data_IF_949482127034
#
_entry.id   IF_949482127034
#
_cell.length_a   1.000
_cell.length_b   1.000
_cell.length_c   1.000
_cell.angle_alpha   90.00
_cell.angle_beta   90.00
_cell.angle_gamma   90.00
#
_symmetry.space_group_name_H-M   'P 1'
#
loop_
_entity.id
_entity.type
_entity.pdbx_description
1 polymer ?
#
# COMPACT_ATOMS: atom_id res chain seq x y z
N UNK A 1 0.33 -9.08 -15.80
CA UNK A 1 1.89 -9.85 -15.17
C UNK A 1 1.62 -11.02 -13.71
N UNK A 2 2.80 -11.88 -13.30
CA UNK A 2 2.33 -12.40 -12.68
C UNK A 2 3.47 -12.86 -11.72
N UNK A 3 3.88 -13.83 -10.38
CA UNK A 3 4.81 -14.70 -9.79
C UNK A 3 5.19 -15.51 -10.21
N UNK A 4 6.23 -15.76 -10.47
CA UNK A 4 6.63 -17.14 -11.23
C UNK A 4 7.47 -17.81 -9.94
N UNK A 5 8.14 -17.11 -9.19
CA UNK A 5 8.70 -17.95 -8.13
C UNK A 5 8.93 -16.94 -6.91
N UNK A 6 9.52 -17.44 -5.38
CA UNK A 6 10.06 -16.50 -4.59
C UNK A 6 10.83 -17.10 -3.88
N UNK A 7 12.26 -16.91 -3.36
CA UNK A 7 13.13 -17.53 -2.84
C UNK A 7 13.62 -16.74 -1.28
N UNK A 8 13.06 -17.08 -0.27
CA UNK A 8 13.48 -17.04 1.08
C UNK A 8 14.49 -17.06 1.80
N UNK A 9 15.48 -16.63 2.31
CA UNK A 9 16.97 -16.76 3.46
C UNK A 9 16.74 -15.69 4.43
N UNK A 10 16.67 -16.61 5.45
CA UNK A 10 16.74 -16.03 6.69
C UNK A 10 15.62 -14.94 6.99
N UNK A 11 14.14 -14.96 6.46
CA UNK A 11 13.18 -14.62 6.70
C UNK A 11 12.08 -14.57 7.54
N UNK A 12 11.84 -13.73 8.48
CA UNK A 12 11.29 -13.88 9.62
C UNK A 12 11.47 -15.15 10.38
N UNK A 13 10.14 -16.05 10.00
CA UNK A 13 10.34 -17.29 10.78
C UNK A 13 11.23 -18.61 9.47
N UNK A 14 11.13 -17.85 8.22
CA UNK A 14 11.94 -18.97 7.74
C UNK A 14 13.40 -18.92 7.17
N UNK A 15 13.85 -20.28 7.51
CA UNK A 15 15.53 -20.36 7.35
C UNK A 15 15.53 -20.09 6.03
N UNK A 16 15.07 -21.56 4.40
CA UNK A 16 15.33 -21.41 3.66
C UNK A 16 13.80 -21.49 3.05
N UNK A 17 13.44 -20.67 2.19
CA UNK A 17 12.28 -21.09 1.60
C UNK A 17 11.70 -21.17 0.01
N UNK A 18 11.85 -21.99 -0.99
CA UNK A 18 12.05 -21.66 -2.22
C UNK A 18 10.11 -22.19 -2.63
N UNK A 19 9.43 -21.44 -3.32
CA UNK A 19 8.07 -21.54 -3.97
C UNK A 19 7.76 -21.00 -5.48
N UNK A 20 6.65 -22.03 -6.14
CA UNK A 20 6.60 -21.84 -7.61
C UNK A 20 5.34 -21.60 -7.58
N UNK A 21 4.78 -20.29 -8.45
CA UNK A 21 3.41 -19.70 -7.78
C UNK A 21 2.80 -20.31 -9.30
N UNK A 22 1.37 -20.29 -9.35
CA UNK A 22 0.68 -20.97 -10.93
C UNK A 22 0.50 -19.23 -10.83
N UNK A 23 -0.34 -19.01 -12.19
CA UNK A 23 -0.71 -17.94 -13.08
C UNK A 23 -2.07 -17.62 -12.01
N UNK A 24 -2.78 -18.43 -11.65
CA UNK A 24 -3.99 -18.25 -10.83
C UNK A 24 -4.06 -18.46 -9.43
N UNK A 25 -4.99 -18.69 -8.92
CA UNK A 25 -5.09 -18.94 -7.13
C UNK A 25 -4.00 -19.83 -6.69
N UNK A 26 -3.25 -19.37 -5.66
CA UNK A 26 -2.75 -20.09 -4.95
C UNK A 26 -2.60 -20.31 -3.19
N UNK A 27 -3.39 -20.77 -2.85
CA UNK A 27 -3.65 -21.04 -1.26
C UNK A 27 -2.83 -21.23 -0.33
N UNK A 28 -2.41 -20.49 0.72
CA UNK A 28 -1.62 -21.13 1.91
C UNK A 28 -2.14 -21.42 2.69
N UNK A 29 -2.41 -22.63 3.49
CA UNK A 29 -3.71 -22.96 4.68
C UNK A 29 -2.73 -23.08 5.36
N UNK A 30 -3.11 -23.39 6.91
CA UNK A 30 -2.67 -23.83 7.84
C UNK A 30 -2.92 -22.49 9.48
N UNK A 31 -2.29 -23.62 10.75
CA UNK A 31 -2.59 -22.35 11.71
C UNK A 31 -2.44 -21.22 11.93
N UNK A 32 -3.05 -20.60 12.84
CA UNK A 32 -2.75 -18.83 13.14
C UNK A 32 -0.96 -19.43 13.42
N UNK A 33 0.03 -18.24 13.10
CA UNK A 33 1.18 -17.85 13.72
C UNK A 33 2.24 -18.91 12.94
N UNK A 34 1.49 -19.80 11.80
CA UNK A 34 2.80 -20.52 11.15
C UNK A 34 3.52 -20.43 10.31
N UNK A 35 3.45 -18.92 9.98
CA UNK A 35 4.77 -18.18 9.00
C UNK A 35 3.27 -17.62 7.54
N UNK A 36 1.89 -18.15 7.12
CA UNK A 36 1.24 -18.00 6.12
C UNK A 36 1.47 -16.15 5.88
N UNK A 37 0.94 -15.33 6.73
CA UNK A 37 1.02 -13.85 6.24
C UNK A 37 2.57 -13.35 5.90
N UNK A 38 4.01 -14.10 6.18
CA UNK A 38 4.72 -14.09 5.90
C UNK A 38 5.49 -13.86 4.52
N UNK A 39 4.72 -15.06 4.13
CA UNK A 39 5.20 -15.18 2.49
C UNK A 39 4.36 -13.91 1.38
N UNK A 40 3.85 -13.47 2.38
CA UNK A 40 3.06 -12.27 1.73
C UNK A 40 3.72 -11.06 1.73
N UNK A 41 4.32 -10.73 2.54
CA UNK A 41 5.02 -9.59 3.51
C UNK A 41 6.20 -9.59 2.51
N UNK A 42 6.96 -11.37 2.02
CA UNK A 42 7.84 -11.07 1.50
C UNK A 42 7.60 -10.64 0.00
N UNK A 43 6.52 -10.85 -0.73
CA UNK A 43 5.66 -10.48 -1.76
C UNK A 43 5.66 -9.14 -1.99
N UNK A 44 5.15 -8.68 -0.72
CA UNK A 44 4.50 -7.21 -0.74
C UNK A 44 6.14 -6.43 -0.84
N UNK A 45 6.87 -6.39 0.15
CA UNK A 45 8.34 -6.01 0.68
C UNK A 45 8.99 -5.88 -1.46
N UNK A 46 8.98 -6.78 -1.97
CA UNK A 46 9.59 -7.28 -3.37
C UNK A 46 8.84 -5.84 -4.37
N UNK A 47 7.63 -5.65 -4.03
CA UNK A 47 6.87 -4.63 -4.85
C UNK A 47 7.03 -2.78 -4.47
N UNK A 48 7.16 -3.20 -2.86
CA UNK A 48 6.99 -1.50 -2.65
C UNK A 48 8.52 -1.14 -1.67
N UNK A 49 9.08 -2.29 -1.39
CA UNK A 49 10.41 -2.06 -0.77
C UNK A 49 9.96 -1.47 0.64
N UNK A 50 8.77 -1.87 1.23
CA UNK A 50 8.64 -1.68 2.26
C UNK A 50 7.74 -3.17 2.92
N UNK A 51 7.55 -3.09 4.46
CA UNK A 51 6.73 -4.12 5.10
C UNK A 51 5.49 -3.30 5.11
N UNK A 52 4.14 -4.15 5.09
CA UNK A 52 2.95 -3.60 4.92
C UNK A 52 2.24 -3.29 6.73
N UNK A 53 3.26 -4.27 7.19
CA UNK A 53 3.36 -3.98 9.17
C UNK A 53 3.82 -2.99 8.97
N UNK A 54 4.76 -2.43 8.41
CA UNK A 54 5.62 -1.09 9.30
C UNK A 54 6.80 -1.50 9.46
N UNK A 55 6.92 -2.49 9.73
CA UNK A 55 8.53 -3.31 10.62
C UNK A 55 9.19 -2.72 10.03
N UNK A 56 10.53 -2.54 10.38
CA UNK A 56 11.98 -2.20 9.97
C UNK A 56 12.81 -3.33 9.63
N UNK A 57 13.30 -3.19 8.47
CA UNK A 57 14.35 -4.19 7.79
C UNK A 57 15.18 -5.17 9.00
N UNK A 58 15.70 -4.46 9.99
CA UNK A 58 16.20 -5.62 11.09
C UNK A 58 15.09 -6.52 11.81
N UNK A 59 13.59 -6.09 11.83
CA UNK A 59 12.84 -7.02 12.21
C UNK A 59 12.47 -8.19 11.46
N UNK A 60 12.66 -7.63 10.16
CA UNK A 60 12.09 -9.13 9.27
C UNK A 60 13.18 -9.98 9.25
N UNK A 61 14.67 -9.57 9.25
CA UNK A 61 15.51 -10.45 9.09
C UNK A 61 15.13 -11.88 10.26
N UNK A 62 15.52 -13.10 10.08
CA UNK A 62 14.65 -14.06 11.25
C UNK A 62 16.23 -14.00 12.40
N UNK A 63 15.30 -14.33 13.46
CA UNK A 63 16.02 -13.87 14.98
C UNK A 63 16.97 -14.93 15.45
N UNK A 64 18.25 -14.10 15.53
CA UNK A 64 19.78 -14.76 15.20
C UNK A 64 20.75 -14.55 14.60
N UNK A 65 19.89 -14.10 12.99
CA UNK A 65 20.71 -13.76 11.66
C UNK A 65 20.90 -12.51 11.88
N UNK A 66 21.99 -12.29 10.94
CA UNK A 66 22.20 -10.76 10.73
C UNK A 66 22.05 -10.16 9.29
N UNK A 67 21.65 -11.00 8.02
CA UNK A 67 21.30 -10.83 7.04
C UNK A 67 19.94 -11.33 6.53
N UNK A 68 19.08 -11.44 5.51
CA UNK A 68 18.19 -11.94 5.08
C UNK A 68 17.89 -11.53 3.39
N UNK A 69 17.62 -12.41 2.67
CA UNK A 69 17.60 -12.14 1.10
C UNK A 69 16.22 -12.71 0.59
N UNK A 70 15.72 -11.65 -0.24
CA UNK A 70 14.53 -12.39 -0.42
C UNK A 70 14.76 -12.09 -2.41
N UNK A 71 14.44 -13.03 -2.73
CA UNK A 71 14.57 -13.40 -4.52
C UNK A 71 13.26 -13.59 -5.01
N UNK A 72 12.65 -12.90 -6.14
CA UNK A 72 11.60 -12.70 -6.80
C UNK A 72 11.20 -12.75 -8.04
N UNK A 73 10.95 -13.52 -8.96
CA UNK A 73 10.69 -14.15 -10.06
C UNK A 73 9.55 -13.28 -10.76
N UNK A 74 9.55 -12.51 -11.96
CA UNK A 74 8.06 -11.87 -12.20
C UNK A 74 8.23 -11.95 -13.54
N UNK A 75 6.74 -12.40 -14.16
CA UNK A 75 6.67 -11.78 -15.77
C UNK A 75 5.92 -11.09 -15.74
N UNK A 76 6.06 -10.32 -16.51
CA UNK A 76 4.68 -8.95 -17.08
C UNK A 76 5.48 -8.62 -18.67
N UNK A 77 3.96 -9.08 -19.38
CA UNK A 77 3.84 -9.47 -20.80
C UNK A 77 5.32 -10.31 -21.47
N UNK A 78 6.01 -10.10 -21.80
CA UNK A 78 6.92 -11.11 -22.78
C UNK A 78 8.52 -10.55 -21.69
N UNK A 79 8.49 -10.33 -20.67
CA UNK A 79 9.68 -10.00 -20.30
C UNK A 79 10.08 -10.47 -18.74
N UNK A 80 10.70 -10.81 -18.32
CA UNK A 80 10.96 -11.70 -16.91
C UNK A 80 12.10 -10.52 -16.17
N UNK A 81 11.39 -10.18 -14.89
CA UNK A 81 11.99 -9.66 -13.94
C UNK A 81 12.49 -10.23 -13.04
N UNK A 82 13.86 -10.57 -12.53
CA UNK A 82 14.40 -10.68 -10.94
C UNK A 82 14.71 -9.36 -10.05
N UNK A 83 13.91 -9.87 -9.17
CA UNK A 83 13.90 -8.71 -8.13
C UNK A 83 14.79 -9.33 -6.93
N UNK A 84 16.44 -9.11 -6.50
CA UNK A 84 17.03 -9.43 -4.98
C UNK A 84 17.09 -8.35 -3.93
N UNK A 85 16.59 -8.81 -3.18
CA UNK A 85 16.68 -7.71 -1.87
C UNK A 85 17.50 -8.38 -1.08
N UNK A 86 18.42 -8.27 -0.05
CA UNK A 86 19.22 -7.80 0.48
C UNK A 86 19.15 -7.03 1.83
N UNK A 87 18.69 -7.55 3.05
CA UNK A 87 18.43 -6.81 4.16
C UNK A 87 19.45 -7.52 4.85
N UNK A 88 19.91 -5.59 5.65
CA UNK A 88 21.04 -6.37 6.94
C UNK A 88 20.59 -5.39 8.23
N UNK A 89 21.09 -5.86 9.00
CA UNK A 89 20.49 -4.93 10.34
C UNK A 89 21.37 -3.97 10.72
N UNK A 90 22.96 -3.70 10.38
CA UNK A 90 23.31 -2.43 10.86
C UNK A 90 23.92 -1.67 9.16
N UNK A 91 22.93 -1.92 7.60
CA UNK A 91 22.98 -0.97 6.61
C UNK A 91 21.94 -1.19 6.42
N UNK A 92 22.12 -0.07 5.03
CA UNK A 92 21.02 -0.08 4.17
C UNK A 92 20.68 -1.30 3.28
N UNK A 93 19.77 -1.48 2.86
CA UNK A 93 19.15 -2.66 2.20
C UNK A 93 20.01 -2.38 0.66
N UNK A 94 20.13 -3.48 0.16
CA UNK A 94 20.45 -3.51 -1.22
C UNK A 94 19.27 -4.40 -2.03
N UNK A 95 19.07 -3.49 -3.19
CA UNK A 95 17.56 -4.12 -4.24
C UNK A 95 18.48 -4.22 -5.71
N UNK A 96 18.52 -5.18 -6.55
CA UNK A 96 18.61 -5.26 -7.51
C UNK A 96 17.65 -5.75 -8.49
N UNK A 97 17.53 -5.16 -9.59
CA UNK A 97 16.73 -5.44 -11.15
C UNK A 97 17.60 -6.12 -12.02
N UNK A 98 17.47 -7.89 -12.33
CA UNK A 98 18.07 -8.36 -13.25
C UNK A 98 19.54 -8.52 -13.01
N UNK A 99 20.38 -8.23 -11.59
CA UNK A 99 21.43 -8.02 -11.36
C UNK A 99 22.14 -7.00 -11.23
N UNK A 100 21.75 -5.82 -10.95
CA UNK A 100 21.49 -4.61 -11.62
C UNK A 100 21.36 -3.94 -10.42
N UNK A 101 22.09 -3.36 -9.36
CA UNK A 101 21.58 -3.00 -8.38
C UNK A 101 20.87 -0.82 -8.48
N UNK A 102 20.23 -0.74 -8.18
CA UNK A 102 19.04 0.08 -8.04
C UNK A 102 19.56 1.28 -6.69
N UNK A 103 19.43 2.23 -7.02
CA UNK A 103 20.08 3.38 -6.17
C UNK A 103 18.56 3.75 -5.70
N UNK A 104 17.71 3.97 -5.96
CA UNK A 104 16.36 4.36 -5.44
C UNK A 104 14.92 3.79 -5.91
N UNK A 105 14.24 3.45 -4.63
CA UNK A 105 13.55 2.80 -4.67
C UNK A 105 12.09 3.17 -5.88
N UNK A 106 11.96 4.15 -5.94
CA UNK A 106 11.17 4.46 -7.38
C UNK A 106 11.53 3.57 -8.73
N UNK A 107 13.04 3.20 -9.21
CA UNK A 107 13.31 1.92 -9.95
C UNK A 107 12.48 1.15 -10.00
N UNK A 108 12.28 0.27 -8.89
CA UNK A 108 11.49 -0.82 -8.56
C UNK A 108 9.77 -0.50 -8.81
N UNK A 109 9.38 0.83 -8.39
CA UNK A 109 7.91 0.58 -8.81
C UNK A 109 7.79 1.08 -10.04
N UNK A 110 6.16 0.38 -10.34
CA UNK A 110 5.59 -0.33 -11.47
C UNK A 110 6.65 -1.26 -12.59
N UNK A 111 7.11 -2.24 -12.07
CA UNK A 111 7.53 -3.24 -12.28
C UNK A 111 6.41 -4.62 -11.94
N UNK A 112 6.35 -4.26 -10.43
CA UNK A 112 5.36 -4.87 -10.06
C UNK A 112 4.02 -4.26 -9.21
N UNK A 113 3.05 -4.45 -9.99
CA UNK A 113 1.66 -3.83 -9.34
C UNK A 113 1.00 -4.53 -8.16
N UNK A 114 0.56 -4.45 -6.84
CA UNK A 114 0.79 -5.08 -6.09
C UNK A 114 -1.13 -4.50 -5.20
N UNK A 115 -2.11 -5.25 -5.58
CA UNK A 115 -2.98 -4.91 -4.68
C UNK A 115 -3.06 -6.02 -2.91
N UNK A 116 -2.64 -4.80 -1.68
CA UNK A 116 -2.70 -5.97 -1.01
C UNK A 116 -4.25 -5.79 -0.04
N UNK A 117 -5.10 -7.06 0.58
CA UNK A 117 -5.87 -6.81 1.16
C UNK A 117 -5.75 -7.50 2.88
N UNK A 118 -5.84 -6.97 3.75
CA UNK A 118 -6.00 -7.34 4.77
C UNK A 118 -7.30 -6.70 6.09
N UNK A 119 -7.01 -7.71 6.99
CA UNK A 119 -8.01 -7.07 8.02
C UNK A 119 -7.29 -5.58 8.72
N UNK A 120 -6.19 -5.42 8.52
CA UNK A 120 -5.89 -4.11 9.05
C UNK A 120 -6.07 -2.95 8.02
N UNK A 121 -6.27 -3.35 7.01
CA UNK A 121 -7.18 -2.65 5.59
C UNK A 121 -8.49 -1.86 6.70
N UNK A 122 -9.04 -2.07 7.63
CA UNK A 122 -10.29 -1.22 8.21
C UNK A 122 -9.76 0.20 8.74
N UNK A 123 -8.19 -0.17 9.30
CA UNK A 123 -7.61 1.15 10.00
C UNK A 123 -7.34 2.28 9.06
N UNK A 124 -7.81 1.96 7.62
CA UNK A 124 -7.63 3.38 6.51
C UNK A 124 -9.13 4.45 7.11
N UNK A 125 -10.21 3.62 6.71
CA UNK A 125 -11.62 4.33 7.73
C UNK A 125 -11.23 4.52 9.20
N UNK A 126 -10.88 3.86 10.13
CA UNK A 126 -10.86 4.10 11.32
C UNK A 126 -9.90 4.91 12.53
N UNK A 127 -8.67 5.00 11.98
CA UNK A 127 -7.71 5.33 12.32
C UNK A 127 -7.50 7.08 11.57
N UNK A 128 -6.34 7.62 12.51
CA UNK A 128 -6.07 9.16 11.78
C UNK A 128 -5.75 9.11 10.43
N UNK A 129 -5.12 10.42 9.66
CA UNK A 129 -5.18 10.69 8.44
C UNK A 129 -3.75 10.22 7.88
N UNK A 130 -3.05 9.65 8.84
CA UNK A 130 -1.89 9.13 8.42
C UNK A 130 -1.77 7.86 7.68
N UNK A 131 -2.90 6.93 7.94
CA UNK A 131 -3.26 5.95 7.13
C UNK A 131 -3.84 6.15 6.04
N UNK A 132 -4.37 7.13 5.74
CA UNK A 132 -5.36 7.46 4.70
C UNK A 132 -4.83 8.09 3.36
N UNK A 133 -3.83 8.92 4.23
CA UNK A 133 -2.74 9.48 2.97
C UNK A 133 -1.44 8.13 2.54
N UNK A 134 -1.13 7.60 3.44
CA UNK A 134 -0.43 6.12 3.40
C UNK A 134 -0.79 5.63 2.20
N UNK A 135 -2.18 5.18 2.20
CA UNK A 135 -3.40 4.60 1.29
C UNK A 135 -2.67 5.43 -0.16
N UNK A 136 -3.63 6.81 0.26
CA UNK A 136 -2.90 7.86 -1.53
C UNK A 136 -1.92 7.31 -2.20
N UNK A 137 -0.76 7.82 -1.01
CA UNK A 137 0.23 7.76 -1.66
C UNK A 137 0.80 5.82 -2.06
N UNK A 138 0.72 5.19 -1.71
CA UNK A 138 1.27 3.72 -2.42
C UNK A 138 0.15 3.85 -3.54
N UNK A 139 -0.69 3.86 -3.59
CA UNK A 139 -1.69 3.45 -4.71
C UNK A 139 -1.09 4.67 -6.13
N UNK A 140 -1.10 5.64 -5.89
CA UNK A 140 -0.53 6.97 -6.44
C UNK A 140 1.32 6.63 -7.20
N UNK A 141 1.64 6.22 -6.04
CA UNK A 141 3.57 5.42 -6.46
C UNK A 141 3.38 4.27 -7.44
N UNK A 142 2.15 3.33 -7.24
CA UNK A 142 2.11 2.42 -8.18
C UNK A 142 1.64 2.87 -9.38
N UNK A 143 1.06 3.55 -9.61
CA UNK A 143 0.28 4.42 -10.61
C UNK A 143 1.21 5.16 -11.78
N UNK A 144 1.67 5.98 -11.02
CA UNK A 144 2.18 7.20 -11.72
C UNK A 144 3.71 7.37 -11.07
N UNK A 145 4.96 7.14 -11.40
CA UNK A 145 6.68 7.49 -11.33
C UNK A 145 6.50 8.76 -10.97
N UNK A 146 5.65 10.14 -11.94
CA UNK A 146 6.37 11.53 -11.94
C UNK A 146 5.71 11.68 -10.34
N UNK A 147 4.49 11.23 -9.76
CA UNK A 147 4.28 11.30 -8.75
C UNK A 147 4.47 10.64 -7.43
N UNK A 148 5.51 9.71 -7.64
CA UNK A 148 6.30 8.92 -7.22
C UNK A 148 7.73 9.70 -6.49
N UNK A 149 7.90 10.61 -7.50
CA UNK A 149 8.80 11.38 -7.64
C UNK A 149 9.28 12.89 -7.25
N UNK A 150 7.74 13.47 -7.51
CA UNK A 150 7.46 15.00 -6.50
C UNK A 150 7.02 14.60 -5.01
N UNK A 151 6.45 13.24 -4.44
CA UNK A 151 6.21 13.09 -3.23
C UNK A 151 7.67 12.81 -2.21
N UNK A 152 8.36 12.23 -3.64
CA UNK A 152 9.94 12.07 -3.00
C UNK A 152 10.66 13.51 -2.34
N UNK A 153 10.20 14.29 -3.80
CA UNK A 153 10.69 15.58 -3.53
C UNK A 153 9.99 16.34 -2.18
N UNK A 154 9.20 16.50 -2.57
CA UNK A 154 8.13 16.80 -1.36
C UNK A 154 8.62 16.89 0.09
N UNK A 155 8.54 15.10 0.22
CA UNK A 155 8.90 14.92 1.65
C UNK A 155 9.92 15.36 1.95
N UNK A 156 11.41 15.32 1.04
CA UNK A 156 12.34 15.57 1.69
C UNK A 156 12.25 17.18 1.46
N UNK A 157 11.70 18.16 0.83
CA UNK A 157 12.09 19.55 1.61
C UNK A 157 11.24 20.32 2.75
N UNK A 158 10.04 19.12 2.95
CA UNK A 158 9.39 19.71 4.01
C UNK A 158 10.11 19.01 5.50
N UNK A 159 10.80 18.23 5.64
CA UNK A 159 12.18 17.71 6.52
C UNK A 159 13.26 18.51 6.47
N UNK A 160 13.47 19.30 5.15
CA UNK A 160 14.33 20.08 5.17
C UNK A 160 13.77 21.09 6.33
N UNK A 161 12.99 21.69 5.69
CA UNK A 161 12.27 23.33 6.23
C UNK A 161 11.70 22.72 7.51
N UNK A 162 11.29 21.69 8.59
CA UNK A 162 11.01 21.39 9.44
C UNK A 162 12.31 21.42 10.52
N UNK A 163 13.74 21.25 9.87
CA UNK A 163 15.02 21.30 10.58
C UNK A 163 15.49 22.84 10.70
N UNK A 164 15.17 23.06 9.90
CA UNK A 164 15.30 24.77 10.00
C UNK A 164 14.15 25.71 10.65
N UNK A 165 13.17 25.28 10.62
CA UNK A 165 12.60 25.88 11.89
C UNK A 165 12.61 25.48 13.18
N UNK A 166 13.52 24.67 13.22
CA UNK A 166 14.09 24.29 14.45
C UNK A 166 15.24 25.00 14.72
N UNK A 167 16.32 25.31 14.14
CA UNK A 167 17.11 25.35 13.93
C UNK A 167 16.96 27.55 14.28
N UNK A 168 16.40 28.17 13.60
CA UNK A 168 15.56 29.21 13.54
C UNK A 168 15.77 29.58 15.25
N UNK A 169 15.24 29.51 15.84
CA UNK A 169 15.49 29.29 17.82
C UNK A 169 16.97 29.80 18.24
N UNK A 170 18.11 29.08 17.77
CA UNK A 170 19.51 29.53 18.09
C UNK A 170 20.03 30.30 17.36
N UNK A 171 19.45 30.39 15.62
CA UNK A 171 19.62 31.17 14.72
C UNK A 171 19.14 32.04 13.92
N UNK A 172 18.41 32.85 14.21
CA UNK A 172 17.55 33.90 13.75
C UNK A 172 17.42 34.55 12.69
N UNK A 173 19.05 34.55 11.95
CA UNK A 173 19.23 35.12 10.73
C UNK A 173 19.04 34.24 9.68
N UNK A 174 18.46 33.34 9.80
CA UNK A 174 18.32 32.05 8.94
C UNK A 174 16.66 32.04 8.17
N UNK A 175 16.32 32.98 8.87
CA UNK A 175 14.76 33.24 8.45
C UNK A 175 14.20 33.71 7.16
N UNK A 176 15.46 34.34 6.30
CA UNK A 176 14.92 35.10 5.08
C UNK A 176 14.82 33.08 4.04
N UNK A 177 15.90 32.26 4.27
CA UNK A 177 16.22 31.09 4.01
C UNK A 177 14.71 30.60 3.74
N UNK A 178 13.82 30.49 5.11
CA UNK A 178 12.19 30.15 4.68
C UNK A 178 11.92 29.88 3.63
N UNK A 179 11.97 31.11 2.79
CA UNK A 179 11.24 30.93 1.39
C UNK A 179 11.81 30.67 0.26
N UNK A 180 13.01 30.34 0.71
CA UNK A 180 13.59 29.10 -0.56
C UNK A 180 12.64 27.91 -0.22
N UNK A 181 12.74 27.41 0.31
CA UNK A 181 11.69 25.96 0.88
C UNK A 181 10.12 26.07 1.00
N UNK A 182 9.97 27.33 0.92
CA UNK A 182 8.66 27.55 0.69
C UNK A 182 8.21 27.58 -1.08
N UNK A 183 9.18 27.89 -1.62
CA UNK A 183 9.35 28.58 -3.13
C UNK A 183 9.56 26.78 -3.25
N UNK A 184 9.81 25.78 -3.21
CA UNK A 184 10.67 24.19 -3.52
C UNK A 184 9.28 23.59 -3.20
N UNK A 185 8.14 23.62 -1.96
CA UNK A 185 7.34 22.94 -1.59
C UNK A 185 6.44 23.49 -2.48
N UNK A 186 5.93 24.68 -2.87
CA UNK A 186 4.95 25.28 -4.08
C UNK A 186 5.21 24.22 -5.54
N UNK A 187 6.57 24.28 -5.70
CA UNK A 187 6.69 23.59 -7.32
C UNK A 187 6.21 22.10 -6.49
N UNK A 188 6.21 21.21 -5.98
CA UNK A 188 6.10 19.63 -5.34
C UNK A 188 4.81 19.43 -4.98
N UNK A 189 4.32 20.44 -4.45
CA UNK A 189 3.11 20.19 -3.52
C UNK A 189 1.99 20.58 -4.28
N UNK A 190 1.76 21.67 -4.99
CA UNK A 190 0.75 21.58 -6.06
C UNK A 190 0.26 20.65 -6.87
N UNK A 191 1.17 20.04 -7.48
CA UNK A 191 1.10 18.52 -8.47
C UNK A 191 0.54 17.53 -8.04
N UNK A 192 0.84 17.42 -6.57
CA UNK A 192 0.54 16.25 -5.57
C UNK A 192 -1.18 16.21 -4.99
N UNK A 193 -1.39 17.58 -4.51
CA UNK A 193 -3.04 18.25 -4.18
C UNK A 193 -3.44 17.87 -5.64
N UNK A 194 -3.45 18.11 -6.78
CA UNK A 194 -3.92 18.18 -8.05
C UNK A 194 -4.37 16.94 -8.17
N UNK A 195 -3.13 15.38 -8.26
CA UNK A 195 -2.71 14.57 -8.15
C UNK A 195 -4.04 13.46 -7.87
N UNK A 196 -4.04 13.96 -6.45
CA UNK A 196 -4.48 13.44 -5.39
C UNK A 196 -6.31 13.64 -5.64
N UNK A 197 -6.24 14.73 -6.16
CA UNK A 197 -7.88 15.35 -6.25
C UNK A 197 -8.73 14.33 -7.44
N UNK A 198 -7.55 14.39 -8.82
CA UNK A 198 -8.19 13.31 -10.29
C UNK A 198 -8.11 12.36 -9.74
N UNK A 199 -7.36 11.36 -8.08
CA UNK A 199 -7.19 10.29 -8.24
C UNK A 199 -8.20 9.75 -7.48
N UNK A 200 -8.76 10.72 -6.26
CA UNK A 200 -10.42 10.39 -5.67
C UNK A 200 -11.13 10.70 -7.15
N UNK A 201 -11.04 11.34 -7.59
CA UNK A 201 -12.39 11.63 -8.57
C UNK A 201 -12.97 10.26 -9.51
N UNK A 202 -11.26 9.24 -9.98
CA UNK A 202 -11.45 8.50 -10.37
C UNK A 202 -11.83 7.43 -9.53
N UNK A 203 -11.17 6.92 -8.61
CA UNK A 203 -11.74 6.48 -7.35
C UNK A 203 -13.71 6.04 -7.19
N UNK A 204 -13.96 7.32 -6.98
CA UNK A 204 -15.50 8.10 -7.36
C UNK A 204 -16.25 7.20 -8.24
N UNK A 205 -15.59 7.04 -9.11
CA UNK A 205 -16.32 6.78 -10.40
C UNK A 205 -16.25 5.03 -10.22
N UNK A 206 -15.77 4.34 -10.10
CA UNK A 206 -15.79 3.02 -9.86
C UNK A 206 -16.39 2.68 -8.41
N UNK A 207 -15.95 3.35 -6.99
CA UNK A 207 -16.19 2.74 -6.13
C UNK A 207 -17.94 2.26 -5.70
N UNK A 208 -18.92 3.75 -6.17
CA UNK A 208 -19.74 3.89 -5.98
C UNK A 208 -20.34 2.31 -6.38
N UNK A 209 -20.19 1.93 -7.40
CA UNK A 209 -20.73 0.91 -7.91
C UNK A 209 -20.33 -0.73 -7.21
N UNK A 210 -19.26 -0.72 -6.97
CA UNK A 210 -18.99 -1.74 -6.15
C UNK A 210 -19.19 -1.81 -4.67
N UNK A 211 -19.59 -0.45 -4.22
CA UNK A 211 -20.34 -0.14 -2.65
C UNK A 211 -21.63 -0.70 -2.95
N UNK A 212 -22.30 0.33 -3.54
CA UNK A 212 -24.06 -0.93 -4.37
C UNK A 212 -23.90 -2.06 -4.21
N UNK A 213 -23.41 -3.25 -4.86
CA UNK A 213 -23.23 -3.88 -5.65
C UNK A 213 -22.76 -5.00 -3.89
N UNK A 214 -21.97 -4.67 -3.04
CA UNK A 214 -21.75 -5.05 -1.87
C UNK A 214 -23.07 -4.90 -0.78
N UNK A 215 -23.73 -4.15 -0.59
CA UNK A 215 -24.68 -3.74 0.34
C UNK A 215 -25.89 -3.57 -0.55
N UNK A 216 -26.55 -4.41 -1.80
CA UNK A 216 -27.59 -4.97 -2.36
C UNK A 216 -28.52 -3.54 -2.57
N UNK A 217 -27.95 -2.38 -2.92
CA UNK A 217 -28.35 -1.36 -3.29
C UNK A 217 -28.46 -0.57 -1.91
N UNK A 218 -28.80 -0.78 -1.14
CA UNK A 218 -28.69 0.16 -0.20
C UNK A 218 -27.85 1.14 0.56
N UNK A 219 -26.99 1.59 0.32
CA UNK A 219 -25.95 2.29 0.62
C UNK A 219 -25.15 2.82 -0.59
N UNK A 220 -24.79 4.08 -0.20
CA UNK A 220 -24.19 5.08 -1.32
C UNK A 220 -22.99 5.54 -0.97
N UNK A 221 -21.69 4.83 -1.15
CA UNK A 221 -20.17 5.69 -0.82
C UNK A 221 -19.73 6.64 -1.62
N UNK A 222 -19.53 7.37 -0.99
CA UNK A 222 -18.37 8.70 -1.85
C UNK A 222 -17.10 8.81 -0.84
N UNK A 223 -15.80 9.27 -1.02
CA UNK A 223 -14.68 9.47 -1.20
C UNK A 223 -14.17 10.67 -1.27
N UNK A 224 -14.31 12.10 -0.35
CA UNK A 224 -14.13 13.16 -0.45
C UNK A 224 -12.49 13.33 0.41
N UNK A 225 -12.12 13.87 -0.68
CA UNK A 225 -9.99 14.45 -0.65
C UNK A 225 -10.24 15.73 -0.08
N UNK A 226 -9.69 15.91 1.60
CA UNK A 226 -9.91 17.38 2.39
C UNK A 226 -8.40 17.58 2.34
N UNK A 227 -7.67 18.15 1.30
CA UNK A 227 -6.82 19.22 1.26
C UNK A 227 -6.63 20.10 2.41
N UNK A 228 -5.81 19.94 2.42
CA UNK A 228 -5.22 21.06 4.08
C UNK A 228 -5.08 22.42 3.62
N UNK A 229 -4.73 22.85 1.89
CA UNK A 229 -4.73 23.79 1.53
C UNK A 229 -5.38 23.46 -0.12
N UNK A 230 -6.36 24.37 -0.90
CA UNK A 230 -6.22 23.98 -2.30
C UNK A 230 -4.98 24.68 -2.88
N UNK A 231 -4.58 23.81 -4.39
CA UNK A 231 -3.72 24.69 -4.95
C UNK A 231 -2.84 25.50 -5.44
N UNK A 232 -4.21 26.28 -5.02
CA UNK A 232 -4.22 28.20 -5.76
C UNK A 232 -3.70 28.65 -4.42
N UNK A 233 -4.46 28.11 -3.42
CA UNK A 233 -4.50 29.03 -2.34
C UNK A 233 -2.71 28.85 -1.21
N UNK A 234 -2.14 27.46 -1.82
CA UNK A 234 -1.39 26.76 -1.15
C UNK A 234 -0.38 27.80 -0.39
N UNK A 235 0.32 28.94 -1.46
CA UNK A 235 1.57 29.99 -1.25
C UNK A 235 1.22 31.07 -0.80
N UNK A 236 -0.20 31.39 -0.48
CA UNK A 236 -0.83 32.48 0.67
C UNK A 236 -1.01 31.78 1.98
N UNK A 237 -1.80 30.51 1.89
CA UNK A 237 -1.59 29.35 2.90
C UNK A 237 -0.11 29.60 4.03
N UNK A 238 0.81 29.29 2.83
CA UNK A 238 2.16 29.01 3.56
C UNK A 238 2.93 30.26 4.27
N UNK A 239 2.31 31.22 3.95
CA UNK A 239 2.77 32.94 3.92
C UNK A 239 2.07 33.28 5.33
N UNK A 240 0.32 32.92 5.12
CA UNK A 240 0.13 33.05 6.38
C UNK A 240 0.32 32.31 7.48
N UNK A 241 1.30 30.98 7.63
CA UNK A 241 1.12 30.09 8.63
C UNK A 241 2.45 30.24 9.04
N UNK A 242 3.49 31.18 7.90
CA UNK A 242 4.87 31.11 8.44
C UNK A 242 5.27 31.58 10.63
N UNK A 243 4.52 32.51 10.70
CA UNK A 243 4.61 32.79 12.21
C UNK A 243 4.33 31.76 12.62
N UNK A 244 3.51 30.98 13.17
CA UNK A 244 2.71 29.78 13.46
C UNK A 244 3.65 28.68 13.37
N UNK A 245 4.29 28.25 11.97
CA UNK A 245 5.34 26.90 11.92
C UNK A 245 6.52 27.45 12.50
N UNK A 246 6.67 28.27 12.68
CA UNK A 246 8.05 28.55 13.25
C UNK A 246 8.03 28.82 14.99
N UNK A 247 6.32 28.96 15.43
CA UNK A 247 6.53 28.55 16.68
C UNK A 247 6.10 27.21 17.06
N UNK A 248 5.78 26.69 16.36
CA UNK A 248 5.25 25.09 15.96
C UNK A 248 6.50 24.22 16.10
N UNK A 249 7.55 24.86 15.52
CA UNK A 249 8.92 24.45 14.86
C UNK A 249 8.39 22.89 13.62
N UNK A 250 7.26 23.15 12.94
CA UNK A 250 6.72 22.11 12.38
C UNK A 250 6.16 23.08 11.16
N UNK A 251 5.81 22.11 9.75
CA UNK A 251 5.34 22.72 8.66
C UNK A 251 3.66 22.52 8.81
N UNK A 252 2.58 23.50 8.93
CA UNK A 252 1.40 23.35 9.02
C UNK A 252 0.52 23.12 7.83
N UNK A 253 0.84 23.56 7.02
CA UNK A 253 -0.10 23.15 5.50
C UNK A 253 0.76 22.30 4.44
N UNK A 254 -0.14 21.88 3.78
CA UNK A 254 0.79 21.03 2.73
C UNK A 254 -0.26 19.48 2.46
N UNK A 255 0.34 18.58 1.15
CA UNK A 255 -0.07 17.37 1.44
C UNK A 255 0.24 16.47 2.44
N UNK A 256 1.47 17.33 3.19
CA UNK A 256 1.58 15.75 4.54
C UNK A 256 0.40 16.24 5.48
N UNK A 257 -0.51 16.88 5.47
CA UNK A 257 -1.95 17.03 6.45
C UNK A 257 -2.95 16.71 5.56
N UNK A 258 -3.00 16.50 4.95
CA UNK A 258 -4.33 16.65 3.69
C UNK A 258 -5.05 15.18 4.57
N UNK A 259 -6.44 14.81 4.15
CA UNK A 259 -7.16 13.64 4.76
C UNK A 259 -8.29 12.95 3.25
N UNK A 260 -8.64 12.03 4.00
CA UNK A 260 -10.07 11.52 3.34
C UNK A 260 -10.89 11.30 4.18
N UNK A 261 -12.18 11.88 3.71
CA UNK A 261 -13.70 11.84 4.37
C UNK A 261 -14.53 10.04 3.58
N UNK A 262 -14.88 9.08 4.36
CA UNK A 262 -15.67 8.30 3.23
C UNK A 262 -16.93 8.50 4.47
N UNK A 263 -18.35 8.90 3.41
CA UNK A 263 -19.88 9.32 3.28
C UNK A 263 -20.54 8.48 3.17
N UNK A 264 -21.35 7.59 3.87
CA UNK A 264 -22.32 6.08 3.35
C UNK A 264 -23.26 7.16 3.56
N UNK A 265 -24.35 7.46 2.88
CA UNK A 265 -25.45 8.16 2.83
C UNK A 265 -25.73 9.63 3.29
N UNK A 266 -24.82 10.21 3.14
CA UNK A 266 -24.03 11.15 3.69
C UNK A 266 -23.86 11.68 5.33
N UNK A 267 -23.28 10.70 5.80
CA UNK A 267 -23.21 10.08 7.50
C UNK A 267 -21.44 9.91 6.79
N UNK A 268 -20.29 10.51 7.52
CA UNK A 268 -19.20 10.29 7.95
C UNK A 268 -18.69 9.16 8.56
N UNK A 269 -18.64 8.05 7.91
CA UNK A 269 -18.97 6.89 8.73
C UNK A 269 -17.06 6.86 9.43
N UNK A 270 -16.13 7.45 9.51
CA UNK A 270 -14.93 7.64 10.36
C UNK A 270 -15.34 7.96 11.71
N UNK A 271 -16.48 8.42 11.82
CA UNK A 271 -16.71 8.63 13.38
C UNK A 271 -18.49 8.26 13.41
N UNK A 272 -19.31 8.20 12.77
CA UNK A 272 -20.62 8.08 13.04
C UNK A 272 -21.21 6.31 12.45
N UNK A 273 -20.00 5.63 11.73
CA UNK A 273 -20.33 4.48 10.88
C UNK A 273 -20.52 3.15 11.56
N UNK A 274 -21.56 2.06 11.45
CA UNK A 274 -21.29 0.86 12.70
C UNK A 274 -20.24 0.37 11.43
N UNK A 275 -19.89 -0.78 12.50
CA UNK A 275 -18.25 -1.82 12.05
C UNK A 275 -18.84 -2.49 10.27
N UNK A 276 -20.21 -2.75 10.14
CA UNK A 276 -19.93 -3.60 9.47
C UNK A 276 -20.11 -1.78 8.19
N UNK A 277 -20.43 -1.11 8.22
CA UNK A 277 -20.37 -0.06 6.99
C UNK A 277 -18.65 0.42 7.15
N UNK A 278 -17.98 0.09 8.09
CA UNK A 278 -16.73 0.53 7.84
C UNK A 278 -15.77 -0.48 7.23
N UNK A 279 -16.13 -1.92 7.73
CA UNK A 279 -15.70 -3.07 6.88
C UNK A 279 -16.07 -3.00 5.49
N UNK A 280 -17.54 -2.79 5.11
CA UNK A 280 -17.95 -2.60 3.49
C UNK A 280 -17.06 -1.72 2.77
N UNK A 281 -17.23 -0.53 3.23
CA UNK A 281 -16.44 0.55 2.93
C UNK A 281 -14.97 0.07 2.23
N UNK A 282 -13.72 -0.54 3.73
CA UNK A 282 -12.89 -0.84 3.29
C UNK A 282 -12.99 -2.14 1.96
N UNK A 283 -13.60 -2.65 2.49
CA UNK A 283 -13.42 -3.81 1.29
C UNK A 283 -13.83 -3.03 -0.22
N UNK A 284 -14.46 -1.91 -0.12
CA UNK A 284 -14.76 -1.70 -1.44
C UNK A 284 -13.93 -0.88 -2.13
N UNK A 285 -13.03 -0.16 -1.23
CA UNK A 285 -11.60 0.84 -1.35
C UNK A 285 -10.94 -0.21 -1.98
N UNK A 286 -10.44 -1.49 -1.37
CA UNK A 286 -9.46 -2.21 -2.05
C UNK A 286 -10.02 -2.74 -3.44
N UNK A 287 -11.22 -3.44 -3.54
CA UNK A 287 -11.94 -3.68 -4.76
C UNK A 287 -11.55 -2.61 -5.96
N UNK A 288 -11.76 -1.39 -5.79
CA UNK A 288 -11.67 -0.27 -6.46
C UNK A 288 -9.56 -0.05 -6.80
N UNK A 289 -9.02 -0.43 -6.28
CA UNK A 289 -8.04 -0.14 -6.73
C UNK A 289 -7.45 -1.25 -7.36
N UNK A 290 -8.05 -2.58 -7.48
CA UNK A 290 -7.73 -3.85 -8.67
C UNK A 290 -8.15 -3.27 -9.94
N UNK A 291 -9.44 -2.06 -10.02
CA UNK A 291 -10.27 -1.59 -11.44
C UNK A 291 -9.37 -0.44 -11.74
N UNK A 292 -8.77 0.46 -10.63
CA UNK A 292 -7.99 1.28 -11.08
C UNK A 292 -6.42 1.46 -11.78
N UNK A 293 -5.66 -0.21 -11.04
CA UNK A 293 -4.45 -0.91 -11.51
C UNK A 293 -4.83 -0.90 -13.09
N UNK A 294 -5.74 -1.65 -13.31
CA UNK A 294 -6.31 -2.29 -14.73
C UNK A 294 -6.27 -1.10 -15.45
N UNK A 295 -7.09 -0.46 -15.15
CA UNK A 295 -7.47 0.94 -16.54
C UNK A 295 -5.99 1.44 -16.19
N UNK A 296 -5.80 2.14 -15.60
CA UNK A 296 -3.95 2.90 -15.36
C UNK A 296 -3.11 2.20 -16.19
N UNK A 297 -2.63 0.76 -16.15
CA UNK A 297 -1.89 0.71 -16.09
C UNK A 297 -1.73 -0.69 -17.38
N UNK A 298 -3.34 -1.05 -17.56
CA UNK A 298 -3.68 -1.89 -18.87
C UNK A 298 -2.97 -3.41 -18.65
N UNK A 299 -2.74 -3.63 -17.26
CA UNK A 299 -2.34 -5.20 -17.03
C UNK A 299 -3.30 -5.36 -15.93
N UNK A 300 -3.10 -7.04 -15.25
CA UNK A 300 -3.86 -7.21 -13.89
C UNK A 300 -2.49 -7.01 -13.17
N UNK A 301 -2.79 -6.22 -11.45
CA UNK A 301 -2.08 -6.50 -10.56
C UNK A 301 -2.13 -7.80 -9.99
N UNK A 302 -1.61 -8.23 -8.99
CA UNK A 302 -1.38 -9.41 -8.20
C UNK A 302 -2.16 -9.33 -7.36
N UNK A 303 -2.12 -10.06 -6.67
CA UNK A 303 -3.11 -9.83 -5.45
C UNK A 303 -2.84 -10.77 -4.18
N UNK A 304 -2.65 -9.99 -3.15
CA UNK A 304 -2.51 -10.59 -2.11
C UNK A 304 -3.96 -10.48 -0.88
N UNK A 305 -4.11 -11.41 -0.42
CA UNK A 305 -5.48 -11.81 0.03
C UNK A 305 -4.79 -12.25 1.75
N UNK A 306 -4.35 -11.79 2.68
CA UNK A 306 -4.55 -12.50 4.34
C UNK A 306 -5.38 -12.50 4.98
N UNK A 307 -5.90 -13.73 5.19
CA UNK A 307 -6.84 -13.63 6.26
C UNK A 307 -8.14 -13.27 5.91
N UNK A 308 -8.47 -12.45 5.08
CA UNK A 308 -9.62 -11.62 4.58
C UNK A 308 -11.00 -12.48 4.38
N UNK A 309 -11.12 -13.42 3.88
CA UNK A 309 -12.44 -14.15 3.80
C UNK A 309 -12.93 -14.33 4.88
N UNK A 310 -12.24 -15.18 6.08
CA UNK A 310 -12.98 -15.58 7.45
C UNK A 310 -13.55 -14.24 8.08
N UNK A 311 -13.43 -13.15 7.31
CA UNK A 311 -13.99 -11.82 8.11
C UNK A 311 -15.23 -11.43 7.57
N UNK A 312 -15.52 -11.75 6.12
CA UNK A 312 -16.63 -11.42 5.23
C UNK A 312 -17.79 -12.80 5.16
N UNK A 313 -18.96 -12.06 5.44
CA UNK A 313 -20.25 -12.49 4.87
C UNK A 313 -20.21 -13.34 3.71
N UNK A 314 -20.85 -14.64 3.29
CA UNK A 314 -21.04 -15.71 2.10
C UNK A 314 -21.11 -14.78 0.95
N UNK A 315 -22.09 -13.61 0.87
CA UNK A 315 -22.12 -12.57 -0.05
C UNK A 315 -21.19 -11.81 -0.16
N UNK A 316 -20.38 -11.25 0.47
CA UNK A 316 -19.08 -10.71 0.32
C UNK A 316 -18.32 -11.32 -0.25
N UNK A 317 -17.89 -13.00 0.59
CA UNK A 317 -16.79 -13.99 0.23
C UNK A 317 -17.33 -14.24 -1.61
N UNK A 318 -18.31 -14.19 -2.04
CA UNK A 318 -18.81 -14.78 -3.28
C UNK A 318 -18.31 -13.14 -4.40
N UNK A 319 -18.65 -12.38 -4.06
CA UNK A 319 -18.18 -11.00 -4.47
C UNK A 319 -17.05 -10.81 -5.01
N UNK A 320 -16.06 -10.95 -3.65
CA UNK A 320 -14.86 -10.77 -3.81
C UNK A 320 -14.37 -11.72 -4.94
N UNK A 321 -14.66 -13.34 -4.54
CA UNK A 321 -14.15 -13.98 -5.47
C UNK A 321 -14.49 -13.98 -6.73
N UNK A 322 -15.33 -14.23 -7.58
CA UNK A 322 -16.39 -13.57 -8.47
C UNK A 322 -15.40 -12.43 -9.35
N UNK A 323 -14.69 -11.42 -8.46
CA UNK A 323 -14.32 -10.12 -8.69
C UNK A 323 -12.61 -10.45 -9.19
N UNK A 324 -12.12 -11.49 -8.68
CA UNK A 324 -10.40 -12.02 -9.15
C UNK A 324 -10.47 -13.17 -9.97
N UNK A 325 -11.07 -13.68 -10.15
CA UNK A 325 -10.95 -14.95 -10.90
C UNK A 325 -9.44 -14.65 -12.16
N UNK A 326 -9.55 -13.82 -12.83
CA UNK A 326 -8.86 -13.47 -13.60
C UNK A 326 -7.39 -13.03 -13.02
N UNK A 327 -7.01 -12.88 -12.08
CA UNK A 327 -5.99 -12.27 -11.82
C UNK A 327 -5.01 -13.44 -10.57
N UNK A 328 -3.63 -12.91 -10.92
CA UNK A 328 -3.08 -14.12 -10.12
C UNK A 328 -3.33 -13.38 -8.38
N UNK A 329 -3.71 -14.85 -7.40
CA UNK A 329 -3.85 -14.05 -6.77
C UNK A 329 -3.30 -15.33 -5.77
N UNK A 330 -2.55 -14.81 -4.30
CA UNK A 330 -2.21 -15.48 -2.92
C UNK A 330 -2.45 -14.85 -1.78
N UNK A 331 -3.79 -16.73 -1.66
CA UNK A 331 -4.37 -16.30 -0.72
C UNK A 331 -3.91 -16.86 0.76
N UNK A 332 -3.98 -16.38 2.14
CA UNK A 332 -3.68 -17.25 3.12
C UNK A 332 -5.21 -17.62 3.90
N UNK A 333 -5.23 -18.63 4.14
CA UNK A 333 -6.73 -18.82 5.27
C UNK A 333 -6.50 -19.79 6.29
N UNK A 334 -6.98 -20.45 7.17
CA UNK A 334 -6.76 -21.26 8.21
C UNK A 334 -7.21 -22.37 7.77
N UNK A 335 -8.42 -22.78 6.68
CA UNK A 335 -9.04 -24.02 6.30
C UNK A 335 -9.50 -23.71 5.00
N UNK A 336 -9.78 -24.90 3.93
CA UNK A 336 -10.22 -24.62 3.06
C UNK A 336 -11.61 -24.67 2.18
N UNK A 337 -12.62 -24.73 3.58
CA UNK A 337 -14.09 -25.17 3.56
C UNK A 337 -14.66 -23.40 2.60
N UNK A 338 -14.01 -22.49 3.01
CA UNK A 338 -14.72 -21.41 2.41
C UNK A 338 -14.25 -21.50 0.80
N UNK A 339 -13.75 -22.12 0.04
CA UNK A 339 -13.22 -22.55 -1.20
C UNK A 339 -14.33 -23.75 -1.70
N UNK A 340 -14.27 -24.23 -0.97
CA UNK A 340 -15.32 -25.79 -1.40
C UNK A 340 -16.62 -25.00 -1.17
N UNK A 341 -17.31 -24.42 -0.92
CA UNK A 341 -18.07 -24.23 -0.83
C UNK A 341 -18.54 -23.29 -2.03
N UNK A 342 -18.01 -22.16 -2.27
CA UNK A 342 -17.87 -21.01 -3.01
C UNK A 342 -17.61 -21.91 -4.81
N UNK A 343 -16.95 -23.38 -4.66
CA UNK A 343 -16.53 -24.04 -5.84
C UNK A 343 -15.94 -23.02 -6.82
N UNK A 344 -15.30 -22.02 -5.78
CA UNK A 344 -13.47 -21.34 -6.32
C UNK A 344 -12.58 -22.16 -6.98
N UNK A 345 -11.67 -21.86 -8.34
CA UNK A 345 -10.83 -22.61 -8.88
C UNK A 345 -9.61 -22.20 -8.40
N UNK A 346 -8.86 -23.27 -7.70
CA UNK A 346 -7.72 -23.10 -7.01
C UNK A 346 -6.81 -24.26 -7.93
N UNK A 347 -5.47 -22.94 -8.11
CA UNK A 347 -4.67 -23.61 -9.12
C UNK A 347 -3.15 -24.30 -8.25
N UNK A 348 -2.96 -23.91 -7.08
CA UNK A 348 -1.50 -24.48 -6.24
C UNK A 348 -2.73 -24.41 -4.83
N UNK A 349 -2.50 -25.82 -4.10
CA UNK A 349 -2.37 -25.55 -2.80
C UNK A 349 -1.34 -25.72 -1.75
N UNK A 350 -1.03 -25.33 -0.64
CA UNK A 350 0.78 -25.43 0.36
C UNK A 350 -0.18 -25.35 1.75
N UNK A 351 -0.09 -26.54 2.14
CA UNK A 351 -0.20 -26.55 4.09
C UNK A 351 1.58 -25.38 4.22
N UNK A 352 1.16 -24.50 5.48
CA UNK A 352 2.22 -24.40 6.17
C UNK A 352 2.55 -24.75 7.75
N UNK A 353 2.98 -24.92 8.05
CA UNK A 353 3.63 -25.16 9.55
C UNK A 353 4.91 -24.97 9.48
N UNK A 354 5.24 -24.56 11.00
CA UNK A 354 6.60 -24.15 11.19
C UNK A 354 7.58 -23.56 10.53
N UNK A 355 6.92 -22.92 9.85
CA UNK A 355 7.91 -22.36 8.76
C UNK A 355 8.80 -23.33 7.84
N UNK A 356 7.59 -24.33 7.74
CA UNK A 356 7.73 -24.73 6.22
C UNK A 356 6.78 -25.01 5.64
N UNK A 357 7.35 -25.17 4.08
CA UNK A 357 5.63 -25.25 3.38
C UNK A 357 5.92 -26.82 2.42
N UNK A 358 4.84 -27.44 2.03
CA UNK A 358 4.38 -28.37 1.80
C UNK A 358 3.46 -28.22 0.72
N UNK A 359 3.67 -28.74 -0.96
CA UNK A 359 2.51 -28.85 -1.91
C UNK A 359 1.68 -29.59 -1.17
N UNK A 360 0.53 -29.18 -1.67
CA UNK A 360 -0.75 -30.33 -1.63
C UNK A 360 -0.76 -30.66 -3.42
N UNK A 361 -1.11 -32.31 -3.40
CA UNK A 361 -1.05 -32.22 -4.23
C UNK A 361 -3.12 -32.59 -5.57
#
# INVERSE_FOLDING_TARGET
MYIESIELKNFRNYQDLQLDFDKGTNIFYGDNAQGKTNILESVYICGTTKSHKGSKDKEIIRFGEEESHIRMMVKKDELSYKIDMHLRKNKAKGVAINGLPIKKARELFGIVNLVFFSPEDLNIIKNGPGERRRFMDLELCQLDQIYLTDLAGYNHIVNQRNRLLKDLYQNPSLRETLEIWDIQMLQYGKKIIEKRRDFVRDLNDVIQDIHRNLTGGEEHLEVIYEPSTESECFEETLKKNRERDMRMKMTSAGPHRDDLCFMVNGIDIRKFGSQGQQRTAALSLKLSEIYLVKEKIKDTPILLLDDVLSELDSNRQTYLLDSIHDIQTVITCTGLDEFVNHRFSINKIFYVKNGTVAKEN
#
